data_IF_160311668416
#
_entry.id   IF_160311668416
#
_cell.length_a   1.000
_cell.length_b   1.000
_cell.length_c   1.000
_cell.angle_alpha   90.00
_cell.angle_beta   90.00
_cell.angle_gamma   90.00
#
_symmetry.space_group_name_H-M   'P 1'
#
loop_
_entity.id
_entity.type
_entity.pdbx_description
1 polymer ?
#
# COMPACT_ATOMS: atom_id res chain seq x y z
N UNK A 1 -17.52 -28.98 6.31
CA UNK A 1 -16.00 -28.91 6.22
C UNK A 1 -16.10 -27.60 4.78
N UNK A 2 -16.77 -27.90 3.65
CA UNK A 2 -16.57 -26.84 2.53
C UNK A 2 -17.07 -24.94 2.98
N UNK A 3 -17.79 -24.91 4.48
CA UNK A 3 -17.43 -23.06 4.37
C UNK A 3 -15.85 -22.89 4.73
N UNK A 4 -15.54 -23.65 5.82
CA UNK A 4 -14.26 -22.65 6.47
C UNK A 4 -12.97 -22.73 5.72
N UNK A 5 -13.34 -23.45 4.08
CA UNK A 5 -12.15 -23.15 2.78
C UNK A 5 -12.31 -21.62 2.46
N UNK A 6 -14.36 -20.77 2.53
CA UNK A 6 -14.25 -19.50 1.91
C UNK A 6 -14.52 -18.96 3.21
N UNK A 7 -14.67 -19.10 4.23
CA UNK A 7 -14.44 -17.58 5.31
C UNK A 7 -13.31 -17.73 5.84
N UNK A 8 -12.54 -18.07 6.09
CA UNK A 8 -11.21 -17.84 6.02
C UNK A 8 -10.56 -17.11 5.15
N UNK A 9 -10.18 -16.87 3.66
CA UNK A 9 -9.77 -16.04 2.58
C UNK A 9 -10.37 -14.64 2.94
N UNK A 10 -12.07 -15.03 2.95
CA UNK A 10 -12.85 -14.36 3.13
C UNK A 10 -12.81 -13.12 4.11
N UNK A 11 -11.97 -12.92 5.02
CA UNK A 11 -12.05 -12.85 6.62
C UNK A 11 -10.80 -11.77 6.05
N UNK A 12 -9.60 -12.60 5.73
CA UNK A 12 -8.46 -12.07 5.42
C UNK A 12 -8.89 -11.01 4.88
N UNK A 13 -9.04 -11.26 3.03
CA UNK A 13 -9.60 -9.98 2.55
C UNK A 13 -10.16 -8.62 2.61
N UNK A 14 -11.23 -9.19 3.64
CA UNK A 14 -12.14 -8.34 4.45
C UNK A 14 -10.83 -6.98 5.07
N UNK A 15 -10.17 -7.64 5.83
CA UNK A 15 -9.65 -7.47 6.44
C UNK A 15 -8.42 -6.42 5.85
N UNK A 16 -7.77 -6.90 4.66
CA UNK A 16 -7.01 -5.94 3.90
C UNK A 16 -7.59 -5.20 3.22
N UNK A 17 -8.92 -5.51 3.07
CA UNK A 17 -9.99 -3.75 2.42
C UNK A 17 -9.68 -2.44 3.28
N UNK A 18 -9.83 -3.40 4.34
CA UNK A 18 -10.40 -2.43 5.49
C UNK A 18 -8.83 -0.95 5.83
N UNK A 19 -7.56 -2.22 6.13
CA UNK A 19 -6.32 -1.43 5.82
C UNK A 19 -5.97 -0.63 4.59
N UNK A 20 -6.52 -1.10 2.88
CA UNK A 20 -6.36 -0.81 2.02
C UNK A 20 -6.92 1.15 2.39
N UNK A 21 -8.23 0.86 2.77
CA UNK A 21 -9.09 2.52 3.22
C UNK A 21 -8.27 3.20 3.87
N UNK A 22 -8.14 2.42 5.07
CA UNK A 22 -7.45 3.25 6.37
C UNK A 22 -5.58 3.87 5.67
N UNK A 23 -5.16 3.28 4.91
CA UNK A 23 -3.84 3.54 4.33
C UNK A 23 -4.08 4.36 3.44
N UNK A 24 -5.05 4.53 2.21
CA UNK A 24 -5.46 5.46 1.25
C UNK A 24 -5.48 6.65 2.13
N UNK A 25 -6.63 6.93 3.33
CA UNK A 25 -7.44 7.94 3.48
C UNK A 25 -6.23 8.46 4.20
N UNK A 26 -5.15 7.67 5.18
CA UNK A 26 -4.34 8.39 5.83
C UNK A 26 -3.15 9.19 4.84
N UNK A 27 -3.19 8.62 3.50
CA UNK A 27 -1.67 8.90 2.67
C UNK A 27 -2.46 9.78 1.62
N UNK A 28 -3.33 10.21 1.61
CA UNK A 28 -4.62 10.94 0.91
C UNK A 28 -4.63 12.68 1.85
N UNK A 29 -4.67 12.50 3.16
CA UNK A 29 -4.79 13.53 4.27
C UNK A 29 -3.76 14.39 4.11
N UNK A 30 -2.37 13.31 4.42
CA UNK A 30 -0.77 13.56 4.70
C UNK A 30 -0.59 13.49 3.38
N UNK A 31 -0.92 13.79 1.99
CA UNK A 31 -0.58 14.87 0.85
C UNK A 31 -1.65 15.85 1.12
N UNK A 32 -2.57 15.84 0.94
CA UNK A 32 -3.13 17.26 1.21
C UNK A 32 -2.87 18.39 2.24
N UNK A 33 -1.95 17.58 3.31
CA UNK A 33 -1.25 18.79 4.14
C UNK A 33 -0.28 19.18 4.08
N UNK A 34 0.55 18.18 2.97
CA UNK A 34 2.13 18.56 3.12
C UNK A 34 2.30 20.01 2.89
N UNK A 35 0.88 21.38 1.83
CA UNK A 35 1.54 22.68 2.40
C UNK A 35 1.82 23.10 3.20
N UNK A 36 0.58 23.08 4.11
CA UNK A 36 0.47 23.69 5.28
C UNK A 36 1.14 23.57 6.52
N UNK A 37 1.44 22.14 6.66
CA UNK A 37 2.51 21.62 7.59
C UNK A 37 3.68 21.90 8.02
N UNK A 38 4.11 23.34 9.09
CA UNK A 38 4.68 23.77 9.58
C UNK A 38 6.01 23.03 10.17
N UNK A 39 5.80 21.63 10.31
CA UNK A 39 6.92 20.77 10.88
C UNK A 39 7.00 20.37 9.60
N UNK A 40 7.01 19.72 8.65
CA UNK A 40 7.43 19.09 7.27
C UNK A 40 8.10 20.31 6.70
N UNK A 41 7.80 21.71 6.83
CA UNK A 41 8.36 23.11 5.83
C UNK A 41 9.45 22.88 6.70
N UNK A 42 9.38 22.99 7.96
CA UNK A 42 10.23 23.13 9.24
C UNK A 42 12.03 22.46 8.74
N UNK A 43 11.63 21.10 8.83
CA UNK A 43 12.27 19.94 8.20
C UNK A 43 12.96 20.23 7.15
N UNK A 44 12.42 20.56 6.16
CA UNK A 44 12.97 20.77 4.98
C UNK A 44 14.08 21.81 4.89
N UNK A 45 13.59 22.91 5.28
CA UNK A 45 14.24 24.14 5.34
C UNK A 45 15.81 23.98 6.34
N UNK A 46 15.46 22.96 7.20
CA UNK A 46 16.56 22.39 8.36
C UNK A 46 16.96 22.14 7.60
N UNK A 47 16.99 21.11 6.57
CA UNK A 47 17.72 19.73 6.18
C UNK A 47 19.02 20.61 4.60
N UNK A 48 17.57 21.55 4.29
CA UNK A 48 18.48 22.57 3.31
C UNK A 48 19.63 23.02 3.74
N UNK A 49 19.67 23.85 5.16
CA UNK A 49 20.58 25.15 5.61
C UNK A 49 21.82 24.27 6.07
N UNK A 50 21.69 22.86 6.28
CA UNK A 50 22.55 21.50 7.19
C UNK A 50 23.08 21.52 5.79
N UNK A 51 23.20 21.09 4.51
CA UNK A 51 23.63 20.98 3.21
C UNK A 51 25.23 21.72 2.94
N UNK A 52 26.47 21.12 3.38
CA UNK A 52 27.89 21.49 2.74
C UNK A 52 27.49 22.13 1.51
N UNK A 53 26.89 21.60 0.42
CA UNK A 53 26.57 22.57 -0.72
C UNK A 53 26.57 23.76 -0.25
N UNK A 54 24.95 23.37 0.05
CA UNK A 54 24.55 25.16 0.11
C UNK A 54 24.84 26.17 1.02
N UNK A 55 25.89 25.52 2.24
CA UNK A 55 26.40 26.12 2.73
C UNK A 55 27.73 26.85 1.85
N UNK A 56 28.38 26.06 0.97
CA UNK A 56 29.69 26.69 0.43
C UNK A 56 29.09 27.88 -0.71
N UNK A 57 27.87 27.39 -1.51
CA UNK A 57 27.22 27.82 -2.55
C UNK A 57 26.83 29.58 -2.04
N UNK A 58 26.51 29.73 -1.06
CA UNK A 58 25.73 30.85 -0.02
C UNK A 58 26.87 31.42 0.31
N UNK A 59 28.32 30.55 0.90
CA UNK A 59 29.58 31.37 1.10
C UNK A 59 30.17 32.35 0.23
N UNK A 60 29.95 31.56 -1.05
CA UNK A 60 30.83 31.86 -2.25
C UNK A 60 30.06 33.10 -3.09
N UNK A 61 28.89 32.97 -2.31
CA UNK A 61 27.67 34.19 -3.20
C UNK A 61 26.96 33.83 -4.57
N UNK A 62 27.17 32.16 -5.00
CA UNK A 62 26.52 31.91 -6.23
C UNK A 62 25.10 31.03 -5.64
N UNK A 63 24.69 31.68 -4.75
CA UNK A 63 23.21 30.74 -4.34
C UNK A 63 22.18 31.74 -5.13
N UNK A 64 21.69 30.80 -5.75
CA UNK A 64 20.45 31.12 -6.56
C UNK A 64 18.73 31.26 -6.28
N UNK A 65 19.03 30.18 -5.02
CA UNK A 65 17.48 29.47 -4.40
C UNK A 65 17.45 29.58 -3.42
N UNK A 66 16.14 30.55 -2.49
CA UNK A 66 16.11 30.16 -1.16
C UNK A 66 15.92 29.11 -0.79
N UNK A 67 15.82 29.36 0.75
CA UNK A 67 14.86 28.10 1.34
C UNK A 67 13.72 27.73 1.18
N UNK A 68 13.05 28.72 1.39
CA UNK A 68 11.43 28.57 1.15
C UNK A 68 10.98 28.08 -0.55
N UNK A 69 11.75 28.90 -1.16
CA UNK A 69 11.36 28.37 -2.57
C UNK A 69 11.57 26.68 -2.54
N UNK A 70 13.26 26.48 -2.58
CA UNK A 70 13.27 24.90 -2.37
C UNK A 70 12.67 24.20 -1.75
N UNK A 71 12.35 24.26 -0.68
CA UNK A 71 11.15 23.79 0.78
C UNK A 71 9.70 23.76 -0.46
N UNK A 72 9.45 24.60 -1.18
CA UNK A 72 7.60 24.53 -1.76
C UNK A 72 7.54 23.91 -3.03
N UNK A 73 9.08 23.91 -3.67
CA UNK A 73 9.38 23.24 -4.57
C UNK A 73 9.42 21.60 -4.47
N UNK A 74 9.69 21.21 -3.52
CA UNK A 74 9.85 19.79 -2.63
C UNK A 74 8.81 19.31 -2.23
N UNK A 75 7.91 20.22 -1.85
CA UNK A 75 6.73 19.48 -1.53
C UNK A 75 5.74 20.15 -2.89
N UNK A 76 5.47 20.60 -3.57
CA UNK A 76 4.69 20.48 -4.85
C UNK A 76 5.20 19.12 -5.96
N UNK A 77 6.72 18.81 -5.69
CA UNK A 77 7.17 17.52 -5.90
C UNK A 77 6.60 16.25 -5.34
N UNK A 78 6.82 16.41 -3.94
CA UNK A 78 6.25 14.93 -3.34
C UNK A 78 4.82 14.87 -3.49
N UNK A 79 3.90 16.37 -3.41
CA UNK A 79 2.76 16.15 -3.28
C UNK A 79 2.17 15.53 -5.01
N UNK A 80 2.87 15.78 -5.89
CA UNK A 80 3.03 14.97 -7.74
C UNK A 80 3.57 13.42 -7.43
N UNK A 81 4.15 13.25 -6.91
CA UNK A 81 5.07 11.80 -6.86
C UNK A 81 3.86 10.91 -5.32
N UNK A 82 3.08 11.76 -5.18
CA UNK A 82 2.07 10.85 -4.27
C UNK A 82 1.23 10.16 -4.60
N UNK A 83 0.99 10.65 -6.23
CA UNK A 83 -0.09 10.09 -6.57
C UNK A 83 -0.22 8.81 -7.09
N UNK A 84 1.21 8.49 -7.63
CA UNK A 84 1.76 7.10 -8.25
C UNK A 84 1.05 6.13 -7.20
N UNK A 85 2.07 5.93 -5.81
CA UNK A 85 1.56 4.93 -4.90
C UNK A 85 0.08 4.85 -4.16
N UNK A 86 -0.49 6.58 -4.46
CA UNK A 86 -2.56 6.59 -4.03
C UNK A 86 -2.85 5.35 -5.05
N UNK A 87 -2.18 5.91 -6.48
CA UNK A 87 -3.25 4.94 -7.16
C UNK A 87 -3.35 3.77 -7.50
N UNK A 88 -1.96 2.70 -7.41
CA UNK A 88 -2.08 1.91 -7.09
C UNK A 88 -2.60 0.98 -6.06
N UNK A 89 -2.74 1.58 -4.68
CA UNK A 89 -3.54 1.25 -3.66
C UNK A 89 -5.15 1.20 -4.30
N UNK A 90 -5.38 2.41 -5.26
CA UNK A 90 -6.89 2.58 -5.53
C UNK A 90 -6.84 1.59 -6.40
N UNK A 91 -5.96 0.90 -7.21
CA UNK A 91 -6.02 -0.79 -7.99
C UNK A 91 -6.08 -1.59 -6.98
N UNK A 92 -5.30 -1.86 -6.10
CA UNK A 92 -5.53 -3.05 -5.16
C UNK A 92 -6.74 -2.66 -4.09
N UNK A 93 -7.23 -1.97 -4.07
CA UNK A 93 -8.72 -1.93 -3.46
C UNK A 93 -9.47 -2.30 -4.57
N UNK A 94 -9.64 -1.72 -5.48
CA UNK A 94 -10.98 -2.11 -6.34
C UNK A 94 -10.69 -3.63 -6.75
N UNK A 95 -9.19 -4.05 -6.81
CA UNK A 95 -9.29 -5.29 -7.08
C UNK A 95 -9.92 -6.42 -6.28
N UNK A 96 -9.05 -6.45 -4.72
CA UNK A 96 -9.51 -6.70 -3.75
C UNK A 96 -11.07 -6.61 -3.85
N UNK A 97 -12.36 -5.53 -3.83
CA UNK A 97 -13.11 -5.53 -3.28
C UNK A 97 -14.41 -6.76 -4.85
N UNK A 98 -13.53 -6.94 -6.14
CA UNK A 98 -14.42 -7.39 -7.05
C UNK A 98 -14.00 -9.28 -6.67
N UNK A 99 -12.78 -8.93 -5.76
CA UNK A 99 -12.22 -10.32 -5.39
C UNK A 99 -13.07 -11.08 -4.81
N UNK A 100 -13.60 -10.24 -3.06
CA UNK A 100 -14.50 -10.40 -2.39
C UNK A 100 -15.79 -10.76 -3.09
N UNK A 101 -16.37 -10.19 -3.99
CA UNK A 101 -17.67 -10.18 -4.58
C UNK A 101 -17.53 -11.44 -5.42
N UNK A 102 -16.43 -11.70 -5.82
CA UNK A 102 -16.53 -13.29 -7.02
C UNK A 102 -16.29 -14.28 -6.57
N UNK A 103 -15.49 -14.41 -5.36
CA UNK A 103 -15.22 -15.54 -4.66
C UNK A 103 -16.39 -16.58 -4.08
N UNK A 104 -17.29 -15.99 -4.23
CA UNK A 104 -18.82 -17.13 -3.72
C UNK A 104 -18.82 -18.24 -5.55
N UNK A 105 -18.71 -17.48 -6.61
CA UNK A 105 -18.40 -17.78 -7.86
C UNK A 105 -17.74 -18.79 -8.55
N UNK A 106 -15.90 -18.00 -8.15
CA UNK A 106 -14.58 -18.83 -9.01
C UNK A 106 -13.62 -18.07 -7.84
N UNK A 107 -12.91 -18.95 -7.33
CA UNK A 107 -12.08 -19.16 -6.28
C UNK A 107 -11.11 -18.66 -6.76
N UNK A 108 -10.59 -19.31 -8.41
CA UNK A 108 -9.25 -19.15 -8.95
C UNK A 108 -9.13 -18.16 -9.33
N UNK A 109 -10.48 -17.24 -9.86
CA UNK A 109 -10.47 -15.80 -10.25
C UNK A 109 -9.97 -15.15 -8.87
N UNK A 110 -10.64 -15.23 -8.24
CA UNK A 110 -10.28 -14.97 -6.71
C UNK A 110 -8.70 -14.79 -6.10
N UNK A 111 -8.24 -16.04 -6.29
CA UNK A 111 -6.96 -15.75 -6.20
C UNK A 111 -6.14 -15.20 -7.08
N UNK A 112 -6.35 -14.82 -8.13
CA UNK A 112 -5.58 -14.34 -8.84
C UNK A 112 -5.85 -12.41 -8.87
N UNK A 113 -7.21 -12.31 -8.97
CA UNK A 113 -7.31 -10.65 -8.37
C UNK A 113 -6.62 -10.52 -6.79
N UNK A 114 -6.66 -11.00 -6.12
CA UNK A 114 -6.21 -10.99 -4.72
C UNK A 114 -4.51 -11.25 -5.02
N UNK A 115 -3.73 -11.81 -6.11
CA UNK A 115 -2.67 -11.67 -6.44
C UNK A 115 -2.25 -10.61 -7.01
N UNK A 116 -2.53 -10.01 -8.00
CA UNK A 116 -2.36 -8.71 -8.73
C UNK A 116 -2.72 -7.38 -8.03
N UNK A 117 -3.67 -7.45 -6.99
CA UNK A 117 -4.08 -6.56 -6.06
C UNK A 117 -2.78 -6.50 -4.54
N UNK A 118 -2.29 -7.18 -4.26
CA UNK A 118 -1.14 -7.90 -3.36
C UNK A 118 0.18 -7.33 -4.35
N UNK A 119 0.48 -7.58 -5.53
CA UNK A 119 1.50 -6.92 -5.92
C UNK A 119 1.11 -5.12 -6.26
N UNK A 120 0.39 -4.85 -6.59
CA UNK A 120 -0.32 -3.30 -6.31
C UNK A 120 -0.07 -2.95 -5.23
N UNK A 121 -0.02 -3.51 -4.20
CA UNK A 121 0.15 -3.05 -2.89
C UNK A 121 1.28 -3.19 -2.15
N UNK A 122 2.39 -3.72 -3.05
CA UNK A 122 3.65 -3.98 -2.16
C UNK A 122 4.31 -3.02 -1.47
N UNK A 123 4.22 -1.93 -1.46
CA UNK A 123 5.21 -1.01 -0.74
C UNK A 123 4.45 -0.99 0.43
N UNK A 124 2.91 -0.89 0.81
CA UNK A 124 2.21 -0.75 2.28
C UNK A 124 2.70 -2.34 3.54
N UNK A 125 3.72 -3.37 2.41
CA UNK A 125 3.70 -4.78 3.22
C UNK A 125 2.23 -5.61 3.89
N UNK A 126 2.03 -4.79 4.63
CA UNK A 126 0.95 -5.53 5.22
C UNK A 126 -0.39 -6.20 4.55
N UNK A 127 -1.11 -5.48 4.12
CA UNK A 127 -2.36 -5.32 3.22
C UNK A 127 -2.04 -6.30 2.09
N UNK A 128 -0.69 -6.29 1.41
CA UNK A 128 0.25 -7.17 0.57
C UNK A 128 0.09 -8.96 0.95
N UNK A 129 0.88 -8.62 1.92
CA UNK A 129 0.89 -10.29 2.63
C UNK A 129 -0.13 -10.86 2.84
N UNK A 130 -1.08 -9.94 3.54
CA UNK A 130 -2.62 -10.79 3.89
C UNK A 130 -3.34 -11.07 2.76
N UNK A 131 -3.13 -10.61 1.45
CA UNK A 131 -3.95 -10.93 0.25
C UNK A 131 -2.90 -11.83 -0.58
N UNK A 132 -2.16 -11.70 -0.13
CA UNK A 132 -1.29 -13.36 -0.73
C UNK A 132 -1.51 -14.70 -0.04
N UNK A 133 -1.26 -14.43 1.55
CA UNK A 133 -1.98 -15.27 1.89
C UNK A 133 -3.50 -15.56 1.89
N UNK A 134 -4.07 -14.75 1.58
CA UNK A 134 -6.15 -14.99 1.27
C UNK A 134 -6.06 -15.84 -0.59
N UNK A 135 -5.27 -15.58 -0.93
CA UNK A 135 -4.95 -16.15 -2.57
C UNK A 135 -4.60 -17.59 -2.19
N UNK A 136 -3.00 -18.19 -1.83
CA UNK A 136 -2.47 -18.86 -1.36
C UNK A 136 -3.73 -20.06 -0.49
N UNK A 137 -4.42 -19.71 0.59
CA UNK A 137 -5.68 -20.41 0.75
C UNK A 137 -6.91 -20.70 -0.02
N UNK A 138 -7.19 -20.02 -1.32
CA UNK A 138 -8.09 -20.17 -2.06
C UNK A 138 -7.51 -21.47 -3.17
N UNK A 139 -5.91 -21.62 -3.37
CA UNK A 139 -5.50 -22.52 -4.09
C UNK A 139 -5.68 -23.84 -3.80
N UNK A 140 -4.91 -23.89 -2.36
CA UNK A 140 -5.09 -25.19 -1.45
C UNK A 140 -6.66 -26.01 -1.17
N UNK A 141 -6.70 -26.90 -2.06
CA UNK A 141 -7.59 -27.42 -1.28
C UNK A 141 -7.44 -28.89 -0.07
N UNK A 142 -8.33 -29.16 0.75
CA UNK A 142 -7.98 -29.44 1.93
C UNK A 142 -7.42 -30.73 1.25
N UNK A 143 -6.32 -31.52 1.52
CA UNK A 143 -6.18 -33.46 1.48
C UNK A 143 -7.27 -33.89 2.05
N UNK A 144 -7.64 -35.12 1.03
CA UNK A 144 -8.23 -35.97 1.54
C UNK A 144 -7.39 -36.80 2.33
N UNK A 145 -7.51 -36.25 3.47
CA UNK A 145 -6.74 -37.58 4.29
C UNK A 145 -7.93 -39.19 4.60
N UNK A 146 -7.12 -39.92 3.60
CA UNK A 146 -7.55 -41.12 3.47
C UNK A 146 -8.03 -42.02 5.02
N UNK A 147 -9.86 -42.55 4.99
CA UNK A 147 -9.82 -43.06 6.11
C UNK A 147 -8.62 -44.20 6.38
N UNK A 148 -8.33 -44.28 7.41
CA UNK A 148 -7.10 -45.59 7.62
C UNK A 148 -8.22 -46.86 7.75
N UNK A 149 -7.45 -47.58 6.67
CA UNK A 149 -8.26 -48.61 6.34
C UNK A 149 -7.52 -49.55 7.71
N UNK A 150 -8.84 -49.96 8.60
CA UNK A 150 -8.38 -50.65 9.67
C UNK A 150 -8.73 -52.65 8.79
N UNK A 151 -7.46 -52.82 8.36
CA UNK A 151 -6.83 -54.41 8.61
C UNK A 151 -8.42 -55.17 9.67
N UNK A 152 -8.67 -55.93 8.79
CA UNK A 152 -9.48 -56.64 9.43
C UNK A 152 -8.83 -58.22 9.95
#
# INVERSE_FOLDING_TARGET
MKDNLVKTPKIIGFVSLLLLVMLIGSSALFAATLDTNSIVKGTIIEAFNQDPKVQRDTASGNMKVSPESFTNDTIDFLQKVSVYPLSLLGAALFLTLIGLITMKFNRGITAILFIIAGIASLFTLIPAILLFFAANKLFHKPEYTQPAVKKA
#
